data_IF_098634142269
#
_entry.id   IF_098634142269
#
_cell.length_a   1.000
_cell.length_b   1.000
_cell.length_c   1.000
_cell.angle_alpha   90.00
_cell.angle_beta   90.00
_cell.angle_gamma   90.00
#
_symmetry.space_group_name_H-M   'P 1'
#
loop_
_entity.id
_entity.type
_entity.pdbx_description
1 polymer ?
#
# COMPACT_ATOMS: atom_id res chain seq x y z
N UNK A 1 14.42 16.56 1.86
CA UNK A 1 14.57 15.25 1.15
C UNK A 1 13.63 14.34 1.12
N UNK A 2 12.90 13.80 0.10
CA UNK A 2 11.91 12.91 -0.29
C UNK A 2 12.21 11.74 1.10
N UNK A 3 11.02 10.79 0.63
CA UNK A 3 11.11 9.58 1.61
C UNK A 3 11.36 8.59 0.27
N UNK A 4 10.42 8.87 -0.39
CA UNK A 4 10.53 7.93 -1.87
C UNK A 4 10.79 9.40 -3.28
N UNK A 5 11.49 8.40 -3.99
CA UNK A 5 11.99 9.18 -5.60
C UNK A 5 12.30 8.51 -6.72
N UNK A 6 10.73 8.65 -7.30
CA UNK A 6 10.48 7.91 -8.43
C UNK A 6 11.09 8.82 -9.93
N UNK A 7 11.59 8.17 -10.25
CA UNK A 7 12.40 9.02 -12.08
C UNK A 7 11.82 8.23 -13.17
N UNK A 8 11.45 8.66 -14.30
CA UNK A 8 10.92 8.17 -15.51
C UNK A 8 10.68 6.65 -14.93
N UNK A 9 9.72 6.90 -14.13
CA UNK A 9 9.29 4.85 -14.04
C UNK A 9 8.56 4.74 -15.04
N UNK A 10 8.86 3.26 -15.77
CA UNK A 10 8.03 2.96 -16.56
C UNK A 10 7.93 1.29 -16.25
N UNK A 11 6.50 1.14 -16.62
CA UNK A 11 6.01 -0.75 -16.84
C UNK A 11 5.29 -0.75 -18.16
N UNK A 12 6.00 -1.75 -18.77
CA UNK A 12 5.08 -2.15 -20.21
C UNK A 12 4.83 -3.45 -20.07
N UNK A 13 3.54 -3.96 -20.39
CA UNK A 13 2.94 -5.78 -19.99
C UNK A 13 2.92 -6.17 -21.14
N UNK A 14 3.46 -6.98 -21.85
CA UNK A 14 3.25 -8.32 -23.06
C UNK A 14 2.14 -9.14 -23.09
N UNK A 15 0.79 -9.15 -23.60
CA UNK A 15 0.10 -9.97 -23.58
C UNK A 15 0.84 -10.98 -24.43
N UNK A 16 1.09 -11.98 -23.44
CA UNK A 16 1.52 -13.34 -24.61
C UNK A 16 -0.04 -14.18 -24.75
N UNK A 17 -0.82 -13.61 -25.95
CA UNK A 17 -1.97 -14.42 -26.37
C UNK A 17 -2.45 -13.92 -28.21
N UNK A 18 -1.90 -13.69 -28.99
CA UNK A 18 -2.49 -13.98 -30.30
C UNK A 18 -1.45 -14.22 -31.24
N UNK A 19 -1.91 -14.95 -31.64
CA UNK A 19 -1.39 -16.40 -33.22
C UNK A 19 -0.25 -15.14 -34.05
N UNK A 20 0.57 -16.20 -34.14
CA UNK A 20 2.30 -15.62 -34.29
C UNK A 20 2.49 -14.70 -35.64
N UNK A 21 1.22 -14.01 -36.04
CA UNK A 21 1.22 -13.28 -37.65
C UNK A 21 0.94 -11.94 -37.98
N UNK A 22 0.19 -11.19 -37.00
CA UNK A 22 0.18 -9.81 -36.87
C UNK A 22 0.34 -8.49 -36.16
N UNK A 23 1.05 -7.96 -36.13
CA UNK A 23 1.81 -6.40 -35.67
C UNK A 23 2.15 -7.00 -33.63
N UNK A 24 3.49 -7.12 -33.73
CA UNK A 24 3.90 -7.46 -32.31
C UNK A 24 3.46 -5.88 -31.56
N UNK A 25 3.45 -4.88 -31.97
CA UNK A 25 2.80 -4.01 -31.41
C UNK A 25 1.97 -3.60 -30.68
N UNK A 26 1.00 -4.02 -31.08
CA UNK A 26 -0.95 -4.26 -30.83
C UNK A 26 -1.00 -5.06 -29.57
N UNK A 27 0.09 -5.34 -28.79
CA UNK A 27 -0.30 -6.58 -27.28
C UNK A 27 0.78 -5.31 -25.97
N UNK A 28 1.21 -4.75 -26.07
CA UNK A 28 1.96 -3.51 -25.36
C UNK A 28 0.61 -2.53 -24.58
N UNK A 29 0.84 -3.00 -23.43
CA UNK A 29 0.28 -2.32 -22.56
C UNK A 29 1.07 -1.63 -21.29
N UNK A 30 1.32 -0.25 -21.64
CA UNK A 30 1.93 0.61 -20.32
C UNK A 30 1.33 0.98 -19.57
N UNK A 31 1.33 0.44 -18.56
CA UNK A 31 0.68 0.64 -16.78
C UNK A 31 1.10 1.63 -16.45
N UNK A 32 2.66 1.66 -16.56
CA UNK A 32 2.78 2.71 -16.08
C UNK A 32 3.80 3.44 -17.25
N UNK A 33 3.94 5.03 -17.42
CA UNK A 33 4.32 5.64 -18.28
C UNK A 33 5.29 7.20 -18.76
N UNK A 34 7.08 7.67 -17.98
CA UNK A 34 7.43 7.98 -17.79
C UNK A 34 6.95 8.77 -16.37
N UNK A 35 6.64 8.21 -15.52
CA UNK A 35 6.44 8.30 -13.90
C UNK A 35 7.29 9.18 -12.86
N UNK A 36 7.43 10.35 -12.82
CA UNK A 36 7.66 11.07 -11.91
C UNK A 36 7.36 11.56 -10.89
N UNK A 37 7.97 11.07 -9.53
CA UNK A 37 7.24 11.67 -8.09
C UNK A 37 7.93 11.35 -6.75
N UNK A 38 7.66 12.44 -6.43
CA UNK A 38 8.17 12.95 -4.76
C UNK A 38 7.18 12.73 -3.61
N UNK A 39 7.69 11.44 -2.74
CA UNK A 39 6.98 11.31 -1.27
C UNK A 39 7.67 11.75 -0.57
N UNK A 40 7.00 12.72 0.19
CA UNK A 40 7.72 13.41 1.39
C UNK A 40 7.59 12.53 2.73
N UNK A 41 8.55 12.69 3.71
CA UNK A 41 8.53 12.01 4.81
C UNK A 41 7.02 12.82 6.04
N UNK A 42 5.91 11.47 6.27
CA UNK A 42 5.13 12.38 7.41
C UNK A 42 3.90 13.16 6.56
N UNK A 43 3.84 12.84 5.02
CA UNK A 43 2.50 13.32 4.50
C UNK A 43 2.33 11.73 3.97
N UNK A 44 0.55 12.18 3.72
CA UNK A 44 -0.52 10.85 2.99
C UNK A 44 -0.95 12.33 1.62
N UNK A 45 0.07 11.54 0.39
CA UNK A 45 0.51 11.67 -0.92
C UNK A 45 -1.29 10.70 -1.57
N UNK A 46 -2.00 11.44 -2.19
CA UNK A 46 -3.50 10.87 -2.61
C UNK A 46 -3.02 10.42 -3.93
N UNK A 47 -3.10 8.65 -4.59
CA UNK A 47 -2.85 8.86 -5.71
C UNK A 47 -4.44 8.30 -6.60
N UNK A 48 -5.25 9.25 -7.21
CA UNK A 48 -6.36 9.34 -7.68
C UNK A 48 -6.40 9.03 -9.29
N UNK A 49 -7.26 8.47 -10.21
CA UNK A 49 -8.07 8.15 -11.32
C UNK A 49 -8.93 6.97 -11.57
N UNK A 50 -9.32 6.92 -12.95
CA UNK A 50 -9.85 5.91 -13.49
C UNK A 50 -9.49 4.69 -13.01
N UNK A 51 -10.35 3.34 -12.76
CA UNK A 51 -10.03 1.94 -12.60
C UNK A 51 -8.93 1.46 -14.27
N UNK A 52 -8.05 1.22 -13.61
CA UNK A 52 -6.82 0.75 -15.29
C UNK A 52 -6.06 1.79 -15.57
N UNK A 53 -6.09 3.00 -14.72
CA UNK A 53 -5.42 3.80 -14.63
C UNK A 53 -3.46 3.71 -14.52
N UNK A 54 -3.40 2.49 -13.91
CA UNK A 54 -2.21 2.15 -13.42
C UNK A 54 -1.40 2.88 -12.01
N UNK A 55 -2.49 2.60 -11.01
CA UNK A 55 -2.44 3.37 -9.64
C UNK A 55 -1.94 2.26 -8.72
N UNK A 56 -2.17 0.82 -8.80
CA UNK A 56 -2.19 -0.36 -8.10
C UNK A 56 -0.81 -0.96 -8.73
N UNK A 57 -0.48 -0.89 -9.94
CA UNK A 57 0.76 -0.63 -10.63
C UNK A 57 2.08 -0.43 -10.35
N UNK A 58 1.61 1.48 -10.27
CA UNK A 58 2.49 2.07 -9.32
C UNK A 58 3.04 1.73 -7.93
N UNK A 59 1.99 1.57 -7.02
CA UNK A 59 1.95 0.72 -5.57
C UNK A 59 2.91 -0.71 -5.40
N UNK A 60 2.61 -1.34 -6.49
CA UNK A 60 3.43 -2.54 -6.73
C UNK A 60 4.57 -2.47 -6.86
N UNK A 61 5.28 -1.24 -7.86
CA UNK A 61 6.50 -1.06 -8.42
C UNK A 61 7.74 -0.23 -7.22
N UNK A 62 6.79 0.44 -6.63
CA UNK A 62 7.83 1.67 -5.41
C UNK A 62 8.13 0.42 -3.92
N UNK A 63 7.17 -1.28 -4.07
CA UNK A 63 7.50 -1.65 -3.12
C UNK A 63 8.26 -2.81 -3.64
N UNK A 64 8.73 -2.48 -4.82
CA UNK A 64 9.35 -3.38 -5.70
C UNK A 64 8.93 -5.00 -5.58
N UNK A 65 7.44 -5.10 -5.40
CA UNK A 65 6.49 -6.23 -5.69
C UNK A 65 6.59 -6.99 -6.95
N UNK A 66 6.57 -5.74 -7.77
CA UNK A 66 6.86 -6.39 -9.48
C UNK A 66 8.11 -5.52 -10.08
N UNK A 67 8.99 -6.10 -10.89
CA UNK A 67 9.86 -5.31 -11.45
C UNK A 67 9.61 -4.22 -12.68
N UNK A 68 10.27 -3.03 -12.71
CA UNK A 68 10.06 -2.22 -13.40
C UNK A 68 10.53 -2.55 -15.08
N UNK A 69 9.99 -2.18 -16.03
CA UNK A 69 10.90 -2.02 -17.35
C UNK A 69 11.99 -0.89 -17.38
N UNK A 70 11.95 -0.24 -16.92
CA UNK A 70 12.85 0.87 -16.73
C UNK A 70 12.68 2.43 -15.55
N UNK A 71 13.43 3.21 -15.36
CA UNK A 71 13.48 4.14 -14.75
C UNK A 71 14.11 3.92 -13.02
N UNK A 72 13.91 4.39 -12.39
CA UNK A 72 14.59 4.42 -10.64
C UNK A 72 13.20 4.77 -9.49
N UNK A 73 14.01 4.30 -8.91
CA UNK A 73 13.17 4.39 -7.35
C UNK A 73 14.49 4.30 -5.99
N UNK A 74 14.22 5.49 -5.50
CA UNK A 74 14.72 5.57 -4.26
C UNK A 74 14.11 5.70 -2.93
N UNK A 75 14.47 4.96 -2.08
CA UNK A 75 14.14 4.94 -1.10
C UNK A 75 14.83 5.40 0.65
N UNK A 76 15.11 6.58 0.56
CA UNK A 76 15.94 7.13 1.94
C UNK A 76 17.01 7.26 0.99
N UNK A 77 17.05 7.91 0.04
CA UNK A 77 18.55 7.57 -0.86
C UNK A 77 18.92 6.27 -1.49
N UNK A 78 18.42 5.21 -1.26
CA UNK A 78 19.19 4.29 -1.47
C UNK A 78 17.85 3.27 -2.87
N UNK A 79 18.74 3.07 -4.10
CA UNK A 79 18.38 2.50 -4.88
C UNK A 79 17.67 1.33 -4.95
N UNK A 80 16.15 1.26 -5.03
CA UNK A 80 15.97 -0.10 -4.81
C UNK A 80 15.98 -1.09 -5.84
N UNK A 81 16.28 -0.66 -7.15
CA UNK A 81 16.04 -1.71 -8.48
C UNK A 81 17.70 -1.91 -8.50
N UNK A 82 19.17 -1.82 -7.43
CA UNK A 82 20.13 -1.87 -7.48
C UNK A 82 19.95 -2.93 -6.16
N UNK A 83 19.47 -2.74 -5.47
CA UNK A 83 19.16 -3.71 -4.06
C UNK A 83 19.26 -5.10 -4.16
N UNK A 84 20.50 -5.87 -3.66
CA UNK A 84 20.02 -7.12 -3.71
C UNK A 84 18.80 -7.93 -2.66
N UNK A 85 18.51 -9.46 -3.27
CA UNK A 85 17.29 -9.51 -2.36
C UNK A 85 17.52 -9.91 -0.89
N UNK A 86 18.82 -9.68 -0.08
CA UNK A 86 18.80 -9.09 1.08
C UNK A 86 18.78 -7.94 1.68
N UNK A 87 19.41 -6.79 0.96
CA UNK A 87 18.83 -5.65 1.61
C UNK A 87 17.83 -5.10 1.00
N UNK A 88 16.92 -5.87 -0.14
CA UNK A 88 15.58 -5.59 -0.11
C UNK A 88 14.45 -5.88 0.86
N UNK A 89 14.64 -7.60 0.91
CA UNK A 89 14.35 -7.96 2.30
C UNK A 89 14.48 -6.70 3.68
N UNK A 90 15.20 -6.08 3.98
CA UNK A 90 15.41 -5.17 5.03
C UNK A 90 14.52 -3.88 4.69
N UNK A 91 15.02 -3.60 3.50
CA UNK A 91 14.15 -2.02 3.13
C UNK A 91 12.80 -2.32 3.72
N UNK A 92 12.18 -3.76 2.65
CA UNK A 92 10.55 -4.01 3.27
C UNK A 92 10.51 -3.86 4.76
N UNK A 93 11.03 -3.96 5.65
CA UNK A 93 10.50 -3.16 7.09
C UNK A 93 10.14 -2.33 7.20
N UNK A 94 10.66 -1.42 6.50
CA UNK A 94 10.65 0.28 6.25
C UNK A 94 9.20 0.32 5.58
N UNK A 95 8.61 -0.16 4.34
CA UNK A 95 7.92 -0.26 3.37
C UNK A 95 6.91 -1.16 3.61
N UNK A 96 5.73 -0.79 3.85
CA UNK A 96 4.56 -1.91 3.36
C UNK A 96 3.51 -1.53 2.90
N UNK A 97 2.35 -3.10 2.63
CA UNK A 97 1.36 -2.88 2.09
C UNK A 97 -0.05 -2.68 2.61
N UNK A 98 -0.78 -2.18 2.10
CA UNK A 98 -2.21 -2.77 2.85
C UNK A 98 -3.31 -2.97 1.82
N UNK A 99 -3.86 -3.95 1.46
CA UNK A 99 -4.53 -4.93 0.26
C UNK A 99 -6.12 -4.08 0.04
N UNK A 100 -6.21 -3.92 -0.93
CA UNK A 100 -7.65 -4.06 -1.47
C UNK A 100 -8.74 -4.90 -0.95
N UNK A 101 -8.20 -6.11 -1.30
CA UNK A 101 -8.92 -6.86 -0.68
C UNK A 101 -8.99 -7.58 0.53
N UNK A 102 -9.64 -7.31 1.92
CA UNK A 102 -9.29 -7.82 2.98
C UNK A 102 -9.42 -9.32 3.25
N UNK A 103 -10.32 -9.68 1.98
CA UNK A 103 -9.96 -11.85 2.27
C UNK A 103 -9.12 -12.41 1.63
N UNK A 104 -8.72 -11.55 0.35
CA UNK A 104 -7.40 -12.24 0.11
C UNK A 104 -6.48 -12.01 0.34
N UNK A 105 -5.90 -11.29 1.39
CA UNK A 105 -4.91 -10.94 1.74
C UNK A 105 -5.27 -11.71 2.89
N UNK A 106 -5.64 -12.32 3.70
CA UNK A 106 -5.41 -13.49 4.63
C UNK A 106 -5.58 -14.28 4.67
N UNK A 107 -4.46 -15.37 4.74
CA UNK A 107 -4.57 -16.49 4.84
C UNK A 107 -5.38 -17.12 6.35
N UNK A 108 -6.71 -18.12 5.22
CA UNK A 108 -7.77 -18.84 6.28
C UNK A 108 -7.70 -19.90 6.94
N UNK A 109 -6.46 -20.06 6.64
CA UNK A 109 -5.68 -21.22 8.08
C UNK A 109 -4.93 -20.64 9.07
N UNK A 110 -4.58 -19.81 9.13
CA UNK A 110 -4.11 -18.77 10.59
C UNK A 110 -4.97 -18.16 11.00
N UNK A 111 -4.60 -18.26 12.62
CA UNK A 111 -5.27 -17.15 13.48
C UNK A 111 -5.04 -15.95 13.30
N UNK A 112 -5.57 -15.09 13.69
CA UNK A 112 -5.39 -13.35 13.93
C UNK A 112 -4.24 -13.09 14.34
N UNK A 113 -3.67 -14.11 15.58
CA UNK A 113 -2.37 -14.09 16.47
C UNK A 113 -1.22 -14.32 15.65
N UNK A 114 -1.46 -15.36 14.54
CA UNK A 114 -0.07 -16.06 13.69
C UNK A 114 0.00 -14.83 12.74
N UNK A 115 -1.06 -14.62 12.18
CA UNK A 115 -0.92 -13.62 10.97
C UNK A 115 -0.31 -12.04 11.59
N UNK A 116 -0.68 -11.39 12.06
CA UNK A 116 -0.45 -9.99 12.92
C UNK A 116 1.37 -10.19 12.81
N UNK A 117 1.24 -11.64 13.81
CA UNK A 117 3.11 -11.75 14.05
C UNK A 117 3.97 -12.55 12.99
N UNK A 118 3.23 -12.90 12.03
CA UNK A 118 4.07 -13.57 10.81
C UNK A 118 5.45 -12.48 10.01
N UNK A 119 5.31 -11.14 9.88
CA UNK A 119 6.18 -10.32 9.70
C UNK A 119 7.08 -9.99 10.82
N UNK A 120 6.51 -10.37 11.99
CA UNK A 120 7.49 -10.19 13.06
C UNK A 120 8.80 -11.63 12.67
N UNK A 121 8.47 -12.74 12.94
CA UNK A 121 8.44 -13.81 12.59
C UNK A 121 10.00 -14.08 11.50
N UNK A 122 9.07 -13.34 10.00
CA UNK A 122 9.83 -13.66 9.05
C UNK A 122 11.46 -12.56 8.73
N UNK A 123 11.34 -11.29 9.72
CA UNK A 123 12.16 -10.44 10.04
C UNK A 123 13.12 -10.23 11.07
N UNK A 124 12.82 -11.00 11.87
CA UNK A 124 13.53 -11.14 13.22
C UNK A 124 14.24 -12.82 12.59
N UNK A 125 14.17 -13.33 12.05
CA UNK A 125 14.70 -14.85 11.55
C UNK A 125 16.07 -14.04 10.86
N UNK A 126 15.61 -12.94 9.99
CA UNK A 126 16.45 -12.75 8.51
C UNK A 126 17.96 -12.11 9.56
N UNK A 127 18.30 -12.09 10.54
CA UNK A 127 19.82 -11.59 11.21
C UNK A 127 20.42 -12.82 11.04
N UNK A 128 19.95 -14.06 10.79
CA UNK A 128 21.10 -15.46 10.97
C UNK A 128 20.61 -16.41 9.88
N UNK A 129 21.63 -16.28 8.61
CA UNK A 129 21.45 -17.58 7.91
C UNK A 129 20.24 -18.32 7.41
N UNK A 130 19.82 -17.42 6.42
CA UNK A 130 18.77 -18.75 5.08
C UNK A 130 17.80 -18.18 5.88
N UNK A 131 16.34 -18.80 4.60
CA UNK A 131 15.01 -18.45 4.70
C UNK A 131 14.44 -19.68 5.80
N UNK A 132 14.54 -19.40 7.14
CA UNK A 132 13.82 -20.15 8.34
C UNK A 132 12.30 -20.96 7.56
N UNK A 133 12.96 -22.23 8.58
CA UNK A 133 11.52 -23.27 8.42
C UNK A 133 10.59 -23.13 9.28
N UNK A 134 9.49 -23.33 9.22
CA UNK A 134 8.22 -22.93 9.81
C UNK A 134 8.93 -23.73 11.80
N UNK A 135 9.36 -24.88 11.60
CA UNK A 135 10.41 -25.07 12.87
C UNK A 135 11.67 -24.38 13.50
N UNK A 136 12.19 -23.83 12.97
CA UNK A 136 13.34 -22.68 13.59
C UNK A 136 12.89 -21.91 14.19
N UNK A 137 11.56 -20.99 14.99
CA UNK A 137 10.81 -20.02 15.57
C UNK A 137 10.93 -20.09 16.71
N UNK A 138 11.77 -21.19 17.39
CA UNK A 138 11.93 -21.77 18.65
C UNK A 138 13.22 -20.57 19.60
N UNK A 139 13.93 -20.40 18.69
CA UNK A 139 15.50 -20.04 19.23
C UNK A 139 15.68 -18.40 18.49
N UNK A 140 14.67 -17.64 17.59
CA UNK A 140 15.16 -16.40 17.48
C UNK A 140 14.72 -15.04 18.33
N UNK A 141 15.65 -14.33 19.12
CA UNK A 141 15.94 -13.36 20.17
C UNK A 141 14.69 -12.65 20.54
N UNK A 142 13.38 -13.07 19.87
CA UNK A 142 12.29 -12.01 20.79
C UNK A 142 11.17 -13.53 21.12
N UNK A 143 11.00 -13.56 22.16
CA UNK A 143 10.30 -14.52 23.03
C UNK A 143 8.87 -14.62 22.27
N UNK A 144 8.38 -15.81 22.44
CA UNK A 144 7.00 -15.83 22.02
C UNK A 144 5.94 -14.76 22.91
N UNK A 145 6.37 -14.73 24.15
CA UNK A 145 5.53 -13.79 24.78
C UNK A 145 5.93 -12.26 24.65
N UNK A 146 6.52 -11.56 23.90
CA UNK A 146 7.31 -10.50 23.44
C UNK A 146 6.47 -9.78 22.42
N UNK A 147 6.26 -11.16 21.46
CA UNK A 147 5.49 -10.98 19.87
C UNK A 147 4.41 -11.04 20.40
N UNK A 148 3.40 -11.74 20.98
CA UNK A 148 2.10 -11.74 21.93
C UNK A 148 1.49 -10.03 22.51
N UNK A 149 3.04 -9.81 23.19
CA UNK A 149 2.50 -8.16 23.85
C UNK A 149 2.20 -7.49 22.44
N UNK A 150 3.28 -7.43 21.56
CA UNK A 150 3.12 -6.75 20.63
C UNK A 150 1.75 -6.62 19.70
N UNK A 151 1.43 -8.28 19.22
CA UNK A 151 0.00 -8.43 18.34
C UNK A 151 -0.61 -7.74 19.20
N UNK A 152 -0.95 -7.84 20.68
CA UNK A 152 -2.38 -7.01 21.83
C UNK A 152 -2.14 -5.19 21.34
N UNK A 153 -1.00 -5.06 21.22
CA UNK A 153 -0.42 -3.51 21.02
C UNK A 153 -1.30 -2.99 19.80
N UNK A 154 -0.61 -4.06 18.80
CA UNK A 154 -1.47 -3.73 17.37
C UNK A 154 -3.03 -3.64 17.19
N UNK A 155 -3.33 -4.76 18.07
CA UNK A 155 -5.06 -5.08 17.88
C UNK A 155 -6.08 -3.73 18.54
N UNK A 156 -5.28 -3.12 19.32
CA UNK A 156 -5.89 -2.29 20.49
C UNK A 156 -5.28 -1.07 19.82
N UNK A 157 -4.68 -0.58 19.00
CA UNK A 157 -3.97 0.82 18.34
C UNK A 157 -5.36 0.37 16.99
N UNK A 158 -5.48 -0.57 16.36
CA UNK A 158 -6.46 -0.73 15.17
C UNK A 158 -8.25 -1.10 15.48
N UNK A 159 -8.28 -0.48 17.17
CA UNK A 159 -10.13 -0.53 17.89
C UNK A 159 -10.61 -2.36 17.68
N UNK A 160 -9.55 -3.43 17.64
CA UNK A 160 -10.16 -4.68 17.87
C UNK A 160 -9.76 -5.07 19.46
N UNK A 161 -10.44 -6.13 19.98
CA UNK A 161 -10.10 -6.44 21.34
C UNK A 161 -8.97 -7.76 21.32
N UNK A 162 -8.49 -8.39 22.88
CA UNK A 162 -7.06 -9.37 22.22
C UNK A 162 -8.26 -10.51 22.51
N UNK A 163 -9.11 -10.46 22.40
CA UNK A 163 -10.22 -12.07 22.49
C UNK A 163 -10.40 -12.62 21.32
N UNK A 164 -9.82 -11.95 20.39
CA UNK A 164 -9.97 -12.20 19.07
C UNK A 164 -8.44 -13.34 18.90
N UNK A 165 -7.93 -13.14 19.01
CA UNK A 165 -6.39 -13.52 18.97
C UNK A 165 -6.30 -15.17 18.40
N UNK A 166 -6.91 -15.44 18.76
CA UNK A 166 -7.24 -17.60 18.49
C UNK A 166 -8.32 -17.80 17.58
N UNK A 167 -8.78 -16.59 17.05
CA UNK A 167 -10.38 -16.65 15.81
C UNK A 167 -9.64 -16.63 14.01
N UNK A 168 -10.03 -17.26 13.80
CA UNK A 168 -9.50 -17.53 12.09
C UNK A 168 -10.62 -16.26 11.29
N UNK A 169 -9.57 -15.55 10.37
CA UNK A 169 -10.55 -14.46 9.11
C UNK A 169 -11.32 -14.65 8.69
N UNK A 170 -12.11 -16.05 8.32
CA UNK A 170 -14.02 -16.11 8.10
C UNK A 170 -14.56 -16.25 9.12
N UNK A 171 -13.80 -16.02 10.56
CA UNK A 171 -15.13 -15.17 11.75
C UNK A 171 -15.16 -14.29 12.03
N UNK A 172 -15.13 -13.11 10.51
CA UNK A 172 -14.71 -11.76 11.22
C UNK A 172 -15.71 -10.72 9.82
N UNK A 173 -16.33 -9.95 9.84
CA UNK A 173 -16.81 -8.76 9.11
C UNK A 173 -15.83 -8.28 7.93
N UNK A 174 -15.91 -7.43 6.82
CA UNK A 174 -14.59 -7.39 5.80
C UNK A 174 -14.06 -6.12 6.57
N UNK A 175 -14.75 -5.01 7.59
CA UNK A 175 -14.19 -4.06 8.20
C UNK A 175 -13.09 -4.54 9.37
N UNK A 176 -13.39 -5.98 9.86
CA UNK A 176 -12.66 -6.32 11.11
C UNK A 176 -11.39 -7.12 10.22
N UNK A 177 -12.01 -7.64 9.32
CA UNK A 177 -10.43 -8.35 8.16
C UNK A 177 -9.66 -7.13 7.94
N UNK A 178 -10.14 -6.14 7.44
CA UNK A 178 -9.12 -4.43 7.32
C UNK A 178 -8.60 -4.19 8.12
N UNK A 179 -9.43 -4.42 9.11
CA UNK A 179 -8.30 -3.76 10.64
C UNK A 179 -7.06 -4.85 11.09
N UNK A 180 -7.42 -5.85 10.94
CA UNK A 180 -6.45 -7.06 10.97
C UNK A 180 -5.49 -7.47 10.06
N UNK A 181 -5.55 -6.72 8.51
CA UNK A 181 -4.67 -6.57 7.64
C UNK A 181 -4.05 -5.20 7.93
N UNK A 182 -4.46 -4.36 8.43
CA UNK A 182 -4.02 -2.78 8.99
C UNK A 182 -2.56 -3.14 9.99
N UNK A 183 -3.31 -3.58 10.83
CA UNK A 183 -2.26 -4.44 12.49
C UNK A 183 -0.93 -5.10 11.46
N UNK A 184 -1.63 -5.96 10.91
CA UNK A 184 -0.26 -6.70 10.17
C UNK A 184 0.99 -5.99 9.47
N UNK A 185 0.39 -4.90 8.45
CA UNK A 185 1.19 -4.03 8.41
C UNK A 185 1.59 -3.09 9.01
N UNK A 186 1.19 -2.77 10.17
CA UNK A 186 2.08 -2.15 11.11
C UNK A 186 3.34 -2.80 12.38
N UNK A 187 3.07 -4.16 11.68
CA UNK A 187 3.72 -4.78 12.90
C UNK A 187 5.23 -4.58 13.25
N UNK A 188 5.91 -4.38 11.82
CA UNK A 188 7.38 -3.95 11.87
C UNK A 188 7.66 -2.40 12.07
N UNK A 189 6.52 -1.26 12.20
CA UNK A 189 7.14 -0.03 12.57
C UNK A 189 7.36 0.51 11.02
N UNK A 190 6.48 0.09 10.31
CA UNK A 190 7.05 0.93 8.77
C UNK A 190 7.21 2.55 8.78
N UNK A 191 8.15 3.04 8.21
CA UNK A 191 7.92 4.54 7.83
C UNK A 191 7.08 4.67 6.56
N UNK A 192 7.08 4.09 5.89
CA UNK A 192 5.93 4.04 4.28
C UNK A 192 5.08 2.45 4.39
N UNK A 193 3.51 3.39 3.87
CA UNK A 193 2.61 2.49 4.11
C UNK A 193 2.16 2.64 2.11
N UNK A 194 1.87 1.74 1.28
CA UNK A 194 1.24 1.75 0.05
C UNK A 194 -0.39 1.21 1.10
N UNK A 195 -0.90 2.18 0.74
CA UNK A 195 -2.66 1.73 0.89
C UNK A 195 -3.46 1.55 -0.38
N UNK A 196 -3.74 0.47 -0.84
CA UNK A 196 -4.31 0.20 -2.57
C UNK A 196 -5.63 -0.22 -2.34
N UNK A 197 -5.81 0.94 -2.54
CA UNK A 197 -7.41 1.16 -1.81
C UNK A 197 -8.20 0.33 -1.10
N UNK A 198 -7.99 0.72 0.34
CA UNK A 198 -8.36 0.32 1.16
C UNK A 198 -9.67 0.13 1.83
N UNK A 199 -10.61 0.62 1.09
CA UNK A 199 -11.67 0.63 1.18
C UNK A 199 -13.10 0.09 0.43
N UNK A 200 -12.69 0.12 -0.47
CA UNK A 200 -12.87 -0.67 -1.82
C UNK A 200 -14.25 -1.47 -1.93
N UNK A 201 -13.68 -2.58 -1.04
CA UNK A 201 -14.52 -3.79 -0.84
C UNK A 201 -15.60 -3.33 0.29
N UNK A 202 -15.49 -2.16 1.07
CA UNK A 202 -16.31 -1.89 2.02
C UNK A 202 -17.65 -1.04 1.74
N UNK A 203 -18.33 -1.71 2.86
CA UNK A 203 -20.11 -0.70 2.78
C UNK A 203 -19.39 0.83 2.97
N UNK A 204 -20.14 2.01 3.13
CA UNK A 204 -19.98 3.30 3.02
C UNK A 204 -19.49 3.66 4.44
N UNK A 205 -20.00 3.28 5.64
CA UNK A 205 -19.98 3.52 6.83
C UNK A 205 -18.75 2.85 7.52
N UNK A 206 -18.31 1.61 7.21
CA UNK A 206 -17.41 0.77 7.36
C UNK A 206 -16.18 1.50 6.95
N UNK A 207 -16.13 1.89 5.91
CA UNK A 207 -15.37 2.80 4.75
C UNK A 207 -15.04 3.58 5.63
N UNK A 208 -15.76 5.03 6.12
CA UNK A 208 -15.54 5.35 6.90
C UNK A 208 -15.14 5.56 7.91
N UNK A 209 -14.89 4.93 8.85
CA UNK A 209 -14.35 4.39 10.01
C UNK A 209 -12.77 4.11 9.32
N UNK A 210 -12.14 3.32 8.56
CA UNK A 210 -11.02 2.65 8.22
C UNK A 210 -10.73 4.13 7.98
N UNK A 211 -10.63 4.59 7.36
CA UNK A 211 -10.63 6.21 6.92
C UNK A 211 -9.79 6.86 7.83
N UNK A 212 -10.90 7.26 8.98
CA UNK A 212 -10.68 7.66 9.91
C UNK A 212 -9.18 7.19 10.91
N UNK A 213 -9.30 5.83 10.66
CA UNK A 213 -8.67 5.09 11.56
C UNK A 213 -6.93 4.85 10.95
N UNK A 214 -6.89 5.29 9.22
CA UNK A 214 -5.80 5.94 8.98
C UNK A 214 -5.28 6.41 9.03
N UNK A 215 -6.19 7.98 9.19
CA UNK A 215 -5.59 9.08 9.77
C UNK A 215 -4.86 9.23 11.01
N UNK A 216 -5.88 8.68 12.13
CA UNK A 216 -5.44 8.62 13.43
C UNK A 216 -4.39 7.73 13.40
N UNK A 217 -3.88 6.75 13.01
CA UNK A 217 -2.44 5.80 12.74
C UNK A 217 -1.60 6.64 11.91
N UNK A 218 -1.65 7.33 11.23
CA UNK A 218 -0.82 8.04 10.72
C UNK A 218 -0.11 9.73 11.42
N UNK A 219 -0.97 10.07 12.57
CA UNK A 219 -0.71 11.10 13.38
C UNK A 219 -0.12 10.37 14.59
N UNK A 220 -0.60 9.08 14.99
CA UNK A 220 0.19 8.99 16.19
C UNK A 220 1.28 8.32 15.92
N UNK A 221 1.75 7.65 14.61
CA UNK A 221 2.92 6.75 14.39
C UNK A 221 4.10 7.38 13.41
N UNK A 222 3.50 8.77 12.92
CA UNK A 222 4.40 9.59 11.96
C UNK A 222 4.85 9.15 10.77
N UNK A 223 3.35 8.33 10.16
CA UNK A 223 3.54 7.21 8.84
C UNK A 223 3.34 8.08 7.56
N UNK A 224 3.96 7.82 6.61
CA UNK A 224 3.74 8.13 5.46
C UNK A 224 3.46 7.18 4.58
N UNK A 225 2.30 7.70 3.76
CA UNK A 225 1.02 7.40 2.84
C UNK A 225 1.39 7.58 1.55
N UNK A 226 1.40 6.29 0.35
CA UNK A 226 1.14 6.89 -0.62
C UNK A 226 -0.71 6.00 -0.56
N UNK A 227 -1.66 6.52 -0.64
CA UNK A 227 -3.14 6.65 -0.55
C UNK A 227 -4.13 6.04 -1.96
N UNK A 228 -4.26 5.21 -2.39
CA UNK A 228 -4.44 4.82 -4.01
C UNK A 228 -5.98 4.55 -3.27
N UNK A 229 -6.96 5.46 -4.45
CA UNK A 229 -8.06 5.45 -3.82
C UNK A 229 -9.08 6.15 -5.56
N UNK A 230 -10.06 5.52 -5.92
CA UNK A 230 -10.87 6.07 -6.92
C UNK A 230 -11.59 6.74 -6.53
N UNK A 231 -12.25 7.03 -5.02
CA UNK A 231 -13.26 8.16 -4.46
C UNK A 231 -12.10 9.45 -3.84
N UNK A 232 -12.13 10.70 -4.77
CA UNK A 232 -11.91 11.79 -4.45
C UNK A 232 -12.51 12.34 -3.37
N UNK A 233 -13.59 12.43 -2.76
CA UNK A 233 -14.05 12.94 -1.20
C UNK A 233 -12.96 11.85 -0.29
N UNK A 234 -12.82 10.64 -0.36
CA UNK A 234 -11.77 10.23 0.49
C UNK A 234 -10.40 10.40 0.47
N UNK A 235 -9.88 10.64 -0.70
CA UNK A 235 -8.94 11.25 -0.97
C UNK A 235 -8.38 12.56 -0.24
N UNK A 236 -9.40 13.92 -0.49
CA UNK A 236 -9.29 15.65 -0.52
C UNK A 236 -9.53 15.33 1.60
N UNK A 237 -10.02 14.16 2.02
CA UNK A 237 -10.25 13.83 3.50
C UNK A 237 -8.84 13.71 4.20
N UNK A 238 -8.44 12.59 3.68
CA UNK A 238 -6.73 12.20 4.12
C UNK A 238 -5.65 12.53 3.43
N UNK A 239 -5.65 13.70 2.16
CA UNK A 239 -4.21 13.53 1.89
C UNK A 239 -4.24 15.09 1.84
N UNK A 240 -2.76 15.27 2.01
CA UNK A 240 -2.11 16.74 2.21
C UNK A 240 -1.74 17.02 0.74
N UNK A 241 -1.41 16.24 -0.32
CA UNK A 241 -1.29 16.22 -1.87
C UNK A 241 -1.92 14.99 -2.41
N UNK A 242 -2.70 15.58 -3.40
CA UNK A 242 -2.61 14.94 -4.56
C UNK A 242 -2.19 14.73 -5.95
N UNK A 243 -1.73 13.60 -6.41
CA UNK A 243 -0.97 12.93 -7.89
C UNK A 243 -2.36 11.96 -8.61
N UNK A 244 -2.88 12.72 -9.94
CA UNK A 244 -3.21 12.37 -10.34
C UNK A 244 -3.13 11.84 -11.64
N UNK A 245 -3.79 10.46 -11.49
CA UNK A 245 -2.68 9.76 -12.52
C UNK A 245 -3.85 9.23 -14.15
N UNK A 246 -3.79 9.00 -15.34
CA UNK A 246 -4.23 8.95 -16.17
C UNK A 246 -3.68 8.03 -17.26
N UNK A 247 -4.48 6.85 -17.88
CA UNK A 247 -3.45 6.40 -18.68
C UNK A 247 -1.98 6.04 -18.67
N UNK A 248 -1.48 5.70 -17.43
CA UNK A 248 -0.28 5.05 -17.09
C UNK A 248 0.33 6.23 -16.61
N UNK A 249 0.11 7.89 -17.11
CA UNK A 249 1.00 8.93 -16.53
C UNK A 249 -0.02 9.71 -14.93
N UNK A 250 1.34 10.40 -14.82
CA UNK A 250 0.86 11.41 -13.80
C UNK A 250 0.48 12.81 -14.62
N UNK A 251 -0.40 13.08 -14.92
CA UNK A 251 -0.95 14.28 -15.58
C UNK A 251 -1.29 15.98 -14.65
N UNK A 252 -1.57 15.27 -13.83
CA UNK A 252 -1.27 16.44 -12.12
C UNK A 252 -1.01 16.45 -10.78
N UNK A 253 0.07 17.14 -10.29
CA UNK A 253 0.30 16.89 -9.10
C UNK A 253 0.18 18.40 -8.00
N UNK A 254 -0.05 18.35 -7.09
CA UNK A 254 -0.46 19.39 -6.16
C UNK A 254 -0.81 19.95 -4.84
N UNK A 255 -0.97 20.33 -3.89
CA UNK A 255 -1.37 20.74 -3.05
C UNK A 255 -3.08 19.94 -3.07
N UNK A 256 -3.79 19.26 -2.05
CA UNK A 256 -5.11 18.89 -1.71
C UNK A 256 -6.07 20.15 -2.51
N UNK A 257 -6.10 21.27 -1.51
CA UNK A 257 -6.77 22.19 -2.06
C UNK A 257 -6.73 22.62 -3.51
N UNK A 258 -5.48 22.68 -3.96
CA UNK A 258 -5.29 23.06 -5.64
C UNK A 258 -5.87 21.97 -6.75
N UNK A 259 -5.63 21.02 -5.86
CA UNK A 259 -6.46 19.82 -7.29
C UNK A 259 -7.93 20.04 -7.06
N UNK A 260 -8.77 20.09 -5.91
CA UNK A 260 -9.74 20.08 -5.34
C UNK A 260 -10.27 21.44 -6.19
N UNK A 261 -10.07 22.50 -6.05
CA UNK A 261 -10.99 23.53 -6.07
C UNK A 261 -10.32 24.15 -7.48
N UNK A 262 -9.16 24.01 -7.97
CA UNK A 262 -8.55 25.11 -9.02
C UNK A 262 -7.82 24.20 -9.59
N UNK A 263 -8.03 22.52 -10.26
CA UNK A 263 -7.19 22.10 -11.01
C UNK A 263 -6.98 22.50 -12.76
N UNK A 264 -5.90 22.23 -13.26
CA UNK A 264 -5.71 22.82 -14.32
C UNK A 264 -5.40 21.37 -15.41
N UNK A 265 -5.03 20.16 -15.43
CA UNK A 265 -5.18 19.64 -16.30
C UNK A 265 -6.84 19.19 -16.70
N UNK A 266 -6.95 19.52 -17.83
CA UNK A 266 -8.31 18.77 -18.31
C UNK A 266 -9.41 17.51 -17.97
N UNK A 267 -8.30 16.67 -17.87
CA UNK A 267 -8.40 14.95 -17.16
C UNK A 267 -9.12 15.36 -15.88
N UNK A 268 -8.41 15.86 -14.78
CA UNK A 268 -8.93 16.57 -13.65
C UNK A 268 -9.67 17.14 -13.08
N UNK A 269 -10.37 18.30 -13.90
CA UNK A 269 -11.77 18.97 -14.11
C UNK A 269 -12.78 17.48 -14.21
N UNK A 270 -12.64 17.12 -15.29
CA UNK A 270 -13.48 15.82 -15.95
C UNK A 270 -14.04 15.30 -14.65
N UNK A 271 -12.58 14.59 -13.94
CA UNK A 271 -12.92 13.64 -12.81
C UNK A 271 -13.62 13.98 -11.53
N UNK A 272 -12.88 15.32 -11.39
CA UNK A 272 -14.51 16.55 -10.27
C UNK A 272 -15.67 16.47 -10.40
N UNK A 273 -15.73 16.56 -11.52
CA UNK A 273 -17.23 16.57 -12.17
C UNK A 273 -18.09 15.33 -11.90
N UNK A 274 -16.97 14.32 -12.47
CA UNK A 274 -18.14 13.23 -12.79
C UNK A 274 -17.82 12.51 -10.79
N UNK A 275 -17.21 13.33 -9.84
CA UNK A 275 -17.49 12.83 -8.25
C UNK A 275 -18.45 13.65 -7.82
N UNK A 276 -20.03 13.06 -7.41
CA UNK A 276 -20.75 13.80 -6.62
C UNK A 276 -20.11 14.09 -5.18
N UNK A 277 -20.80 15.33 -4.94
CA UNK A 277 -20.71 15.83 -3.93
C UNK A 277 -21.35 15.54 -2.95
N UNK A 278 -20.60 15.17 -2.01
CA UNK A 278 -20.86 14.46 -0.35
C UNK A 278 -20.98 15.56 0.42
N UNK A 279 -22.32 16.37 0.33
CA UNK A 279 -22.28 17.38 0.96
C UNK A 279 -22.36 16.82 2.48
N UNK A 280 -21.35 17.03 3.28
CA UNK A 280 -21.31 16.70 4.45
C UNK A 280 -21.83 17.34 5.68
#
# INVERSE_FOLDING_TARGET
MALVEIRDLTKIYFHAGSSFRTNPRASEVRAVDDVSLDIHPGETLGLVGESGSGKSTLGRLILRLIESTAGSIHFEGRDLLAATPREMRRLRRDMQIIFQDPFASLDPRYRVEDIIAEPLIIHESATEKGAPRLADFAEAGTTRAARRTRVVELLRAVGLDESILRRFPHEFSGGQRQRIGIARALALRPKFIVADEPVSALDVSVGAQIVNLLAQLQRDFGLTYLFISHSMPVVRYLSTRIAVMYRGKIVEVGPTEQITESPQHAYTKTLLEATPEVEV
#
